data_IF_690361390704
#
_entry.id   IF_690361390704
#
_cell.length_a   1.000
_cell.length_b   1.000
_cell.length_c   1.000
_cell.angle_alpha   90.00
_cell.angle_beta   90.00
_cell.angle_gamma   90.00
#
_symmetry.space_group_name_H-M   'P 1'
#
loop_
_entity.id
_entity.type
_entity.pdbx_description
1 polymer ?
#
# COMPACT_ATOMS: atom_id res chain seq x y z
N UNK A 1 22.66 15.26 40.57
CA UNK A 1 22.41 15.68 42.07
C UNK A 1 20.88 16.46 41.49
N UNK A 2 19.49 15.77 41.75
CA UNK A 2 19.68 15.09 43.62
C UNK A 2 18.97 13.51 43.35
N UNK A 3 19.02 13.14 44.30
CA UNK A 3 18.47 11.59 44.45
C UNK A 3 17.25 11.54 45.33
N UNK A 4 16.67 10.87 45.42
CA UNK A 4 15.22 9.93 45.15
C UNK A 4 14.05 10.14 46.37
N UNK A 5 12.92 9.82 46.04
CA UNK A 5 11.62 8.93 47.04
C UNK A 5 11.41 8.09 46.47
N UNK A 6 11.38 7.05 47.64
CA UNK A 6 10.93 5.46 47.34
C UNK A 6 9.34 5.50 48.25
N UNK A 7 8.23 4.99 48.03
CA UNK A 7 7.28 4.91 48.94
C UNK A 7 6.87 3.36 48.95
N UNK A 8 7.34 2.19 50.01
CA UNK A 8 6.79 1.28 49.75
C UNK A 8 5.33 2.10 50.12
N UNK A 9 4.20 0.92 49.62
CA UNK A 9 2.91 1.38 50.35
C UNK A 9 2.32 -0.90 50.48
N UNK A 10 2.99 -1.74 51.17
CA UNK A 10 2.13 -2.76 51.59
C UNK A 10 0.89 -2.76 51.93
N UNK A 11 0.04 -3.40 51.35
CA UNK A 11 -1.06 -3.76 51.98
C UNK A 11 -1.56 -4.89 51.86
N UNK A 12 -1.49 -6.21 52.46
CA UNK A 12 -2.00 -7.76 52.42
C UNK A 12 -3.60 -7.57 53.06
N UNK A 13 -4.27 -8.30 52.87
CA UNK A 13 -5.62 -9.17 53.33
C UNK A 13 -6.62 -9.50 51.98
N UNK A 14 -6.48 -10.47 51.17
CA UNK A 14 -7.22 -11.85 51.77
C UNK A 14 -8.69 -12.03 51.82
N UNK A 15 -9.56 -12.83 50.59
CA UNK A 15 -10.70 -12.96 51.32
C UNK A 15 -11.76 -12.17 50.63
N UNK A 16 -12.23 -12.59 49.45
CA UNK A 16 -13.80 -12.43 49.44
C UNK A 16 -13.93 -13.32 47.55
N UNK A 17 -14.58 -14.50 48.11
CA UNK A 17 -15.77 -14.97 47.06
C UNK A 17 -14.88 -15.47 45.45
N UNK A 18 -14.70 -16.47 45.64
CA UNK A 18 -15.03 -17.01 44.09
C UNK A 18 -16.40 -17.05 43.22
N UNK A 19 -16.92 -15.87 42.93
CA UNK A 19 -18.25 -15.74 42.62
C UNK A 19 -17.42 -16.77 41.29
N UNK A 20 -18.31 -18.02 40.70
CA UNK A 20 -18.38 -19.06 40.15
C UNK A 20 -19.84 -18.45 39.37
N UNK A 21 -19.99 -17.46 39.00
CA UNK A 21 -20.81 -16.11 38.25
C UNK A 21 -21.28 -17.06 36.74
N UNK A 22 -22.27 -17.60 36.60
CA UNK A 22 -22.78 -17.62 35.43
C UNK A 22 -22.82 -16.58 34.44
N UNK A 23 -21.42 -16.49 33.73
CA UNK A 23 -20.83 -15.38 33.24
C UNK A 23 -21.06 -15.41 31.59
N UNK A 24 -22.00 -15.67 30.98
CA UNK A 24 -22.48 -16.29 29.67
C UNK A 24 -22.95 -14.89 28.48
N UNK A 25 -23.54 -14.04 29.02
CA UNK A 25 -24.25 -12.97 28.39
C UNK A 25 -23.58 -12.00 27.72
N UNK A 26 -22.77 -11.39 28.38
CA UNK A 26 -22.18 -10.44 28.13
C UNK A 26 -21.18 -10.06 26.99
N UNK A 27 -20.73 -11.29 27.27
CA UNK A 27 -19.30 -11.48 26.56
C UNK A 27 -19.83 -11.68 24.91
N UNK A 28 -20.63 -12.78 24.84
CA UNK A 28 -21.56 -13.15 23.46
C UNK A 28 -22.19 -11.73 22.89
N UNK A 29 -22.54 -10.39 23.44
CA UNK A 29 -23.26 -9.61 23.25
C UNK A 29 -21.68 -8.38 22.58
N UNK A 30 -20.92 -8.41 23.46
CA UNK A 30 -19.74 -7.99 23.20
C UNK A 30 -19.37 -7.83 21.71
N UNK A 31 -19.14 -9.38 21.64
CA UNK A 31 -18.14 -9.98 20.36
C UNK A 31 -19.06 -9.68 19.43
N UNK A 32 -20.61 -9.55 19.43
CA UNK A 32 -22.24 -9.49 17.99
C UNK A 32 -21.38 -8.18 17.87
N UNK A 33 -21.58 -6.98 18.81
CA UNK A 33 -20.74 -5.81 18.17
C UNK A 33 -19.41 -5.19 17.63
N UNK A 34 -18.74 -6.18 18.29
CA UNK A 34 -17.01 -5.64 17.20
C UNK A 34 -17.35 -6.75 16.28
N UNK A 35 -17.91 -7.46 15.94
CA UNK A 35 -18.35 -8.53 14.65
C UNK A 35 -19.08 -7.18 13.77
N UNK A 36 -19.85 -6.32 14.14
CA UNK A 36 -20.72 -6.23 12.96
C UNK A 36 -19.78 -4.32 12.74
N UNK A 37 -19.17 -3.95 13.21
CA UNK A 37 -18.41 -2.86 13.64
C UNK A 37 -17.08 -3.66 12.47
N UNK A 38 -16.49 -4.96 12.46
CA UNK A 38 -15.57 -5.17 11.14
C UNK A 38 -16.12 -5.37 10.11
N UNK A 39 -17.36 -5.82 9.85
CA UNK A 39 -18.29 -6.09 8.91
C UNK A 39 -18.62 -4.68 8.41
N UNK A 40 -18.85 -3.89 8.67
CA UNK A 40 -19.07 -2.34 8.57
C UNK A 40 -18.37 -1.62 8.15
N UNK A 41 -17.29 -1.44 8.58
CA UNK A 41 -15.54 -0.66 8.06
C UNK A 41 -15.53 -0.98 6.55
N UNK A 42 -15.53 -2.72 6.52
CA UNK A 42 -14.70 -3.20 5.30
C UNK A 42 -16.20 -3.28 4.24
N UNK A 43 -17.13 -2.91 4.38
CA UNK A 43 -18.60 -2.75 3.37
C UNK A 43 -18.27 -1.48 2.97
N UNK A 44 -18.16 -1.43 1.63
CA UNK A 44 -18.20 0.10 1.55
C UNK A 44 -19.42 0.39 0.68
N UNK A 45 -20.56 -0.17 1.32
CA UNK A 45 -22.09 0.47 1.15
C UNK A 45 -22.72 1.59 1.45
N UNK A 46 -22.17 1.80 2.66
CA UNK A 46 -22.20 3.42 3.75
C UNK A 46 -21.37 4.13 3.29
N UNK A 47 -21.20 5.42 2.49
CA UNK A 47 -20.24 6.13 2.12
C UNK A 47 -19.99 6.65 3.81
N UNK A 48 -18.44 6.74 3.89
CA UNK A 48 -17.61 7.25 5.14
C UNK A 48 -18.48 6.40 6.56
N UNK A 49 -18.90 5.35 6.31
CA UNK A 49 -18.70 4.09 7.57
C UNK A 49 -17.10 3.92 7.95
N UNK A 50 -16.34 3.80 7.20
CA UNK A 50 -14.57 3.43 7.58
C UNK A 50 -14.51 4.89 8.55
N UNK A 51 -14.58 5.66 8.07
CA UNK A 51 -13.97 7.36 8.47
C UNK A 51 -15.38 7.50 10.07
N UNK A 52 -16.71 6.76 10.28
CA UNK A 52 -16.96 7.26 11.43
C UNK A 52 -16.82 6.09 12.23
N UNK A 53 -16.59 5.40 11.77
CA UNK A 53 -16.39 3.84 12.80
C UNK A 53 -14.98 3.68 13.12
N UNK A 54 -14.38 4.70 12.44
CA UNK A 54 -12.59 4.69 12.98
C UNK A 54 -12.43 5.49 14.21
N UNK A 55 -11.03 5.00 14.80
CA UNK A 55 -10.91 6.06 15.48
C UNK A 55 -10.11 7.72 15.34
N UNK A 56 -10.22 8.57 15.83
CA UNK A 56 -9.48 9.89 15.30
C UNK A 56 -8.14 9.49 15.27
N UNK A 57 -7.40 8.71 15.97
CA UNK A 57 -5.85 8.16 15.92
C UNK A 57 -5.76 7.74 14.30
N UNK A 58 -6.90 6.33 14.15
CA UNK A 58 -6.53 6.03 12.53
C UNK A 58 -6.75 7.24 11.40
N UNK A 59 -7.86 7.53 11.79
CA UNK A 59 -7.72 8.74 10.72
C UNK A 59 -7.24 9.63 10.48
N UNK A 60 -6.66 10.17 11.65
CA UNK A 60 -5.56 10.95 11.31
C UNK A 60 -4.19 10.42 10.64
N UNK A 61 -4.08 9.26 11.00
CA UNK A 61 -2.68 8.39 10.83
C UNK A 61 -3.14 7.93 9.19
N UNK A 62 -4.33 7.85 8.87
CA UNK A 62 -4.81 7.28 7.23
C UNK A 62 -4.30 8.46 6.44
N UNK A 63 -5.61 9.28 6.86
CA UNK A 63 -6.06 10.04 5.45
C UNK A 63 -5.67 11.57 6.43
N UNK A 64 -5.25 11.68 7.38
CA UNK A 64 -4.54 12.88 7.85
C UNK A 64 -5.90 14.30 8.57
N UNK A 65 -7.11 14.10 7.94
CA UNK A 65 -8.18 14.68 8.97
C UNK A 65 -9.40 13.77 8.31
N UNK A 66 -10.57 13.79 9.40
CA UNK A 66 -11.86 13.51 9.31
C UNK A 66 -12.67 14.12 7.62
N UNK A 67 -12.28 15.00 7.29
CA UNK A 67 -12.77 15.85 6.48
C UNK A 67 -12.26 14.88 5.02
N UNK A 68 -10.71 14.56 5.00
CA UNK A 68 -9.92 14.06 3.80
C UNK A 68 -10.40 12.65 3.76
N UNK A 69 -10.62 12.13 5.27
CA UNK A 69 -11.28 10.52 5.37
C UNK A 69 -12.55 10.45 4.57
N UNK A 70 -13.57 11.54 4.73
CA UNK A 70 -14.96 11.33 4.43
C UNK A 70 -14.76 11.92 2.52
N UNK A 71 -14.00 12.86 2.40
CA UNK A 71 -13.73 12.95 0.82
C UNK A 71 -13.26 11.76 -0.03
N UNK A 72 -12.43 10.83 0.91
CA UNK A 72 -11.63 10.12 -0.09
C UNK A 72 -12.85 8.58 0.05
N UNK A 73 -13.37 8.36 0.87
CA UNK A 73 -14.96 7.93 0.57
C UNK A 73 -15.36 7.61 -0.46
N UNK A 74 -15.65 6.89 -1.66
CA UNK A 74 -16.06 7.20 -2.65
C UNK A 74 -17.63 6.44 -2.69
N UNK A 75 -17.67 5.59 -1.61
CA UNK A 75 -18.55 4.34 -1.36
C UNK A 75 -18.46 3.37 -2.07
N UNK A 76 -18.66 2.11 -1.77
CA UNK A 76 -18.04 1.17 -2.61
C UNK A 76 -19.23 -0.31 -2.82
N UNK A 77 -18.81 -1.23 -3.82
CA UNK A 77 -20.19 -2.08 -3.84
C UNK A 77 -20.04 -2.88 -2.10
N UNK A 78 -21.01 -3.33 -2.05
CA UNK A 78 -21.38 -4.48 -1.16
C UNK A 78 -20.14 -5.35 -0.74
N UNK A 79 -19.41 -5.51 0.06
CA UNK A 79 -18.64 -6.89 -0.04
C UNK A 79 -18.74 -7.91 1.37
N UNK A 80 -18.96 -9.26 0.95
CA UNK A 80 -19.18 -9.80 1.37
C UNK A 80 -18.07 -10.11 2.76
N UNK A 81 -18.06 -9.55 3.72
CA UNK A 81 -16.93 -9.77 4.99
C UNK A 81 -17.16 -10.78 5.99
N UNK A 82 -16.45 -12.19 6.33
CA UNK A 82 -16.40 -13.10 7.19
C UNK A 82 -16.11 -12.77 8.05
N UNK A 83 -16.63 -13.03 9.34
CA UNK A 83 -15.72 -12.93 10.36
C UNK A 83 -15.63 -14.38 11.15
N UNK A 84 -14.39 -14.69 10.92
CA UNK A 84 -14.04 -15.95 11.30
C UNK A 84 -13.36 -16.39 13.03
N UNK A 85 -13.28 -15.49 14.05
CA UNK A 85 -12.79 -15.12 14.95
C UNK A 85 -12.94 -14.01 15.82
N UNK A 86 -13.35 -13.71 17.23
CA UNK A 86 -13.21 -12.33 17.64
C UNK A 86 -13.16 -12.28 19.08
N UNK A 87 -11.87 -11.73 19.69
CA UNK A 87 -11.66 -11.65 21.25
C UNK A 87 -11.72 -10.66 22.03
N UNK A 88 -12.26 -10.37 22.95
CA UNK A 88 -12.37 -9.22 23.60
C UNK A 88 -12.21 -9.33 24.56
N UNK A 89 -11.30 -7.91 24.76
CA UNK A 89 -10.49 -8.26 26.26
C UNK A 89 -10.53 -6.06 26.98
N UNK A 90 -11.54 -6.33 27.59
CA UNK A 90 -11.49 -5.25 28.27
C UNK A 90 -12.39 -4.06 27.28
N UNK A 91 -11.66 -2.83 27.31
CA UNK A 91 -11.26 -2.18 26.09
C UNK A 91 -10.89 -2.31 25.05
N UNK A 92 -10.61 -3.38 24.43
CA UNK A 92 -9.76 -3.69 23.10
C UNK A 92 -10.11 -4.83 22.69
N UNK A 93 -10.58 -5.44 21.58
CA UNK A 93 -11.09 -6.44 20.98
C UNK A 93 -10.10 -6.73 19.58
N UNK A 94 -10.16 -7.73 18.88
CA UNK A 94 -9.49 -8.44 17.68
C UNK A 94 -10.74 -8.98 16.58
N UNK A 95 -10.88 -8.98 15.50
CA UNK A 95 -11.58 -9.72 14.91
C UNK A 95 -10.89 -10.01 13.33
N UNK A 96 -10.97 -11.40 13.16
CA UNK A 96 -10.10 -11.73 11.87
C UNK A 96 -11.03 -11.59 10.98
N UNK A 97 -10.64 -11.17 10.15
CA UNK A 97 -11.46 -10.97 8.59
C UNK A 97 -11.41 -11.76 7.38
N UNK A 98 -11.64 -12.29 6.23
CA UNK A 98 -11.95 -12.99 5.22
C UNK A 98 -13.05 -11.97 4.75
N UNK A 99 -12.47 -11.21 3.44
CA UNK A 99 -13.79 -10.65 2.13
C UNK A 99 -12.86 -10.33 0.93
N UNK A 100 -14.11 -10.56 -0.64
CA UNK A 100 -13.21 -9.90 -1.79
C UNK A 100 -13.65 -8.79 -1.86
N UNK A 101 -12.13 -7.85 -2.15
CA UNK A 101 -12.69 -6.81 -2.95
C UNK A 101 -11.97 -7.25 -4.38
N UNK A 102 -13.00 -6.51 -5.10
CA UNK A 102 -12.21 -6.52 -7.02
C UNK A 102 -11.59 -8.13 -7.52
N UNK A 103 -12.54 -9.15 -6.87
CA UNK A 103 -12.48 -10.65 -7.00
C UNK A 103 -10.88 -10.93 -6.20
N UNK A 104 -10.35 -10.00 -5.83
CA UNK A 104 -8.85 -10.32 -4.49
C UNK A 104 -9.57 -10.80 -3.04
N UNK A 105 -9.20 -12.03 -2.73
CA UNK A 105 -9.53 -12.57 -1.70
C UNK A 105 -8.16 -11.90 -0.80
N UNK A 106 -9.07 -11.30 0.09
CA UNK A 106 -8.40 -10.10 1.76
C UNK A 106 -8.58 -10.88 3.00
N UNK A 107 -7.44 -11.56 3.60
CA UNK A 107 -7.20 -11.86 4.88
C UNK A 107 -6.42 -10.99 5.47
N UNK A 108 -7.10 -10.61 6.98
CA UNK A 108 -6.13 -10.70 8.58
C UNK A 108 -6.79 -9.67 9.56
N UNK A 109 -6.14 -9.18 10.07
CA UNK A 109 -6.93 -8.87 11.65
C UNK A 109 -7.11 -7.51 11.55
N UNK A 110 -8.38 -7.13 12.48
CA UNK A 110 -8.70 -5.36 12.69
C UNK A 110 -8.31 -5.62 14.30
N UNK A 111 -7.30 -4.30 15.10
CA UNK A 111 -7.84 -4.12 16.27
C UNK A 111 -8.60 -2.93 16.28
N UNK A 112 -9.69 -3.16 17.19
CA UNK A 112 -10.80 -2.23 17.63
C UNK A 112 -10.78 -1.89 19.25
N UNK A 113 -11.06 -0.74 19.29
CA UNK A 113 -11.05 0.03 20.70
C UNK A 113 -12.28 0.76 20.96
N UNK A 114 -13.15 0.21 22.41
CA UNK A 114 -13.72 1.15 22.55
C UNK A 114 -13.76 2.26 23.46
N UNK A 115 -14.39 3.14 22.42
CA UNK A 115 -14.21 5.00 22.56
C UNK A 115 -15.65 5.27 23.26
N UNK A 116 -15.66 6.16 24.31
CA UNK A 116 -16.90 6.40 24.71
C UNK A 116 -18.23 5.31 24.92
N UNK A 117 -18.04 4.16 25.00
CA UNK A 117 -18.88 3.00 25.11
C UNK A 117 -19.36 2.49 23.69
N UNK A 118 -18.67 2.81 22.63
CA UNK A 118 -18.87 2.63 21.31
C UNK A 118 -17.75 1.96 20.39
N UNK A 119 -18.09 0.43 20.09
CA UNK A 119 -16.34 0.21 19.38
C UNK A 119 -16.33 0.45 18.04
N UNK A 120 -14.69 0.83 18.29
CA UNK A 120 -14.39 2.03 17.18
C UNK A 120 -13.05 0.75 15.98
N UNK A 121 -12.85 1.09 15.21
CA UNK A 121 -11.66 0.53 14.34
C UNK A 121 -10.54 1.40 15.16
N UNK A 122 -9.52 0.92 15.58
CA UNK A 122 -8.53 1.38 15.88
C UNK A 122 -7.44 1.11 15.04
N UNK A 123 -6.73 -0.25 14.46
CA UNK A 123 -5.81 -0.41 13.66
C UNK A 123 -6.11 -1.50 12.68
N UNK A 124 -5.93 -1.23 11.65
CA UNK A 124 -5.54 -2.57 10.76
C UNK A 124 -4.53 -3.65 10.90
N UNK A 125 -4.70 -4.73 10.98
CA UNK A 125 -3.59 -5.54 11.22
C UNK A 125 -2.75 -5.93 10.07
N UNK A 126 -1.20 -5.92 10.50
CA UNK A 126 0.07 -6.24 9.48
C UNK A 126 -0.33 -7.15 8.66
N UNK A 127 -0.71 -8.52 8.30
CA UNK A 127 -1.50 -9.40 7.59
C UNK A 127 -2.52 -8.70 6.52
N UNK A 128 -3.73 -7.51 7.51
CA UNK A 128 -4.92 -7.59 6.53
C UNK A 128 -3.90 -5.91 5.52
N UNK A 129 -3.51 -5.51 5.99
CA UNK A 129 -2.44 -4.42 5.38
C UNK A 129 -1.43 -5.13 4.48
N UNK A 130 -0.80 -6.22 4.57
CA UNK A 130 0.05 -6.87 3.62
C UNK A 130 -1.59 -7.77 2.37
N UNK A 131 -2.07 -8.29 3.09
CA UNK A 131 -2.89 -8.59 1.86
C UNK A 131 -3.63 -7.52 0.79
N UNK A 132 -4.11 -6.38 1.48
CA UNK A 132 -4.82 -5.06 0.31
C UNK A 132 -3.75 -4.63 -0.08
N UNK A 133 -2.37 -4.60 0.11
CA UNK A 133 -1.24 -3.89 -0.45
C UNK A 133 -1.12 -4.52 -1.89
N UNK A 134 -0.73 -6.04 -1.35
CA UNK A 134 -0.48 -6.94 -2.95
C UNK A 134 -1.99 -6.80 -3.69
N UNK A 135 -2.73 -6.46 -3.46
CA UNK A 135 -3.84 -6.29 -4.63
C UNK A 135 -4.03 -5.01 -5.30
N UNK A 136 -3.70 -4.31 -4.00
CA UNK A 136 -3.74 -2.87 -4.97
C UNK A 136 -2.55 -2.63 -5.89
N UNK A 137 -1.45 -2.98 -5.58
CA UNK A 137 -0.27 -3.02 -5.98
C UNK A 137 -0.10 -3.45 -7.90
N UNK A 138 -0.68 -4.72 -7.70
CA UNK A 138 -1.35 -5.29 -8.45
C UNK A 138 -2.06 -4.70 -9.57
N UNK A 139 -3.18 -4.06 -9.41
CA UNK A 139 -3.99 -3.52 -9.69
C UNK A 139 -3.91 -2.20 -10.69
N UNK A 140 -3.79 -1.53 -9.56
CA UNK A 140 -2.96 -0.12 -9.83
C UNK A 140 -1.61 0.12 -10.60
N UNK A 141 -0.73 -0.61 -10.35
CA UNK A 141 0.50 -0.35 -11.51
C UNK A 141 0.24 -0.93 -12.85
N UNK A 142 -0.44 -2.46 -12.96
CA UNK A 142 -0.98 -2.84 -14.67
C UNK A 142 -2.05 -1.63 -15.00
N UNK A 143 -2.86 -1.04 -14.23
CA UNK A 143 -3.72 -0.32 -14.66
C UNK A 143 -2.52 1.18 -15.55
N UNK A 144 -1.79 1.38 -14.85
CA UNK A 144 -1.03 2.63 -14.95
C UNK A 144 -0.42 2.40 -16.29
N UNK A 145 0.19 1.20 -16.36
CA UNK A 145 0.92 0.35 -17.82
C UNK A 145 0.56 0.37 -18.65
N UNK A 146 -0.98 -0.09 -18.88
CA UNK A 146 -2.06 -0.07 -19.59
C UNK A 146 -2.26 1.21 -20.05
N UNK A 147 -2.38 2.26 -19.10
CA UNK A 147 -2.44 3.80 -19.49
C UNK A 147 -1.29 4.12 -20.90
N UNK A 148 -0.62 3.82 -20.11
CA UNK A 148 0.92 4.10 -21.35
C UNK A 148 1.11 3.16 -22.04
N UNK A 149 0.16 2.62 -22.86
CA UNK A 149 0.06 1.16 -23.90
C UNK A 149 1.09 -0.07 -24.09
N UNK A 150 1.34 -0.40 -22.52
CA UNK A 150 2.45 -1.29 -22.33
C UNK A 150 1.88 -2.71 -22.71
N UNK A 151 2.16 -3.11 -23.63
CA UNK A 151 1.45 -4.55 -24.03
C UNK A 151 1.46 -5.46 -23.02
N UNK A 152 0.78 -6.49 -22.53
CA UNK A 152 1.29 -7.31 -21.22
C UNK A 152 1.27 -7.11 -20.09
N UNK A 153 0.78 -6.02 -19.32
CA UNK A 153 0.65 -5.14 -18.15
C UNK A 153 -0.09 -6.22 -17.33
N UNK A 154 -0.72 -6.80 -17.55
CA UNK A 154 -1.81 -7.36 -16.70
C UNK A 154 -0.73 -8.84 -16.34
N UNK A 155 0.10 -9.29 -17.36
CA UNK A 155 1.40 -10.79 -17.17
C UNK A 155 2.50 -10.41 -16.48
N UNK A 156 2.64 -8.89 -16.26
CA UNK A 156 3.88 -8.62 -15.70
C UNK A 156 3.75 -8.91 -13.95
N UNK A 157 2.82 -8.46 -13.78
CA UNK A 157 2.36 -8.40 -11.76
C UNK A 157 1.96 -9.88 -12.10
N UNK A 158 1.36 -10.61 -12.58
CA UNK A 158 0.47 -11.85 -12.32
C UNK A 158 1.50 -13.24 -12.82
N UNK A 159 3.03 -12.99 -13.02
CA UNK A 159 3.50 -13.93 -13.51
C UNK A 159 4.39 -14.75 -12.45
N UNK A 160 4.06 -14.35 -11.06
CA UNK A 160 4.24 -15.06 -9.65
C UNK A 160 5.40 -14.86 -9.39
N UNK A 161 6.58 -14.53 -10.38
CA UNK A 161 8.00 -13.71 -10.16
C UNK A 161 7.84 -12.50 -9.41
N UNK A 162 7.57 -11.39 -10.02
CA UNK A 162 6.97 -10.29 -9.62
C UNK A 162 5.96 -10.44 -8.33
N UNK A 163 5.00 -10.61 -8.29
CA UNK A 163 4.58 -11.07 -6.92
C UNK A 163 5.31 -11.31 -6.14
N UNK A 164 5.66 -12.50 -6.10
CA UNK A 164 6.84 -13.30 -5.13
C UNK A 164 7.99 -12.09 -4.55
N UNK A 165 8.04 -11.63 -5.52
CA UNK A 165 9.49 -10.35 -4.92
C UNK A 165 9.11 -8.96 -4.27
N UNK A 166 7.76 -8.92 -4.74
CA UNK A 166 6.80 -7.92 -4.30
C UNK A 166 6.89 -8.57 -2.59
N UNK A 167 6.04 -9.49 -2.28
CA UNK A 167 5.64 -9.84 -1.43
C UNK A 167 6.70 -10.27 -0.35
N UNK A 168 7.90 -10.73 -0.74
CA UNK A 168 9.11 -10.86 0.12
C UNK A 168 9.96 -9.93 0.55
N UNK A 169 9.76 -8.61 -0.07
CA UNK A 169 10.56 -7.62 0.17
C UNK A 169 9.46 -6.67 1.66
N UNK A 170 8.23 -6.70 1.58
CA UNK A 170 6.86 -6.18 2.42
C UNK A 170 6.72 -6.89 3.14
N UNK A 171 7.24 -7.91 3.14
CA UNK A 171 7.40 -8.94 4.42
C UNK A 171 8.37 -8.72 5.05
N UNK A 172 9.84 -8.71 4.52
CA UNK A 172 10.97 -8.01 5.04
C UNK A 172 10.84 -6.91 5.86
N UNK A 173 10.00 -6.09 5.60
CA UNK A 173 10.05 -4.83 6.27
C UNK A 173 9.17 -4.69 7.94
N UNK A 174 9.65 -4.23 9.13
CA UNK A 174 9.18 -4.51 9.69
C UNK A 174 7.60 -4.23 9.72
N UNK A 175 6.92 -4.41 10.99
CA UNK A 175 4.96 -4.00 10.52
C UNK A 175 4.85 -3.32 10.56
N UNK A 176 5.61 -1.96 11.33
CA UNK A 176 5.43 -0.60 11.63
C UNK A 176 5.64 -0.01 10.18
N UNK A 177 6.48 -0.26 9.41
CA UNK A 177 6.54 0.13 8.39
C UNK A 177 5.75 -0.60 7.38
N UNK A 178 5.45 -1.72 7.30
CA UNK A 178 4.56 -2.01 6.35
C UNK A 178 3.24 -1.89 6.57
N UNK A 179 2.69 -1.05 8.22
CA UNK A 179 1.45 -0.06 8.21
C UNK A 179 1.91 0.92 7.67
N UNK A 180 2.57 1.49 7.76
CA UNK A 180 2.53 3.10 7.35
C UNK A 180 2.56 3.58 5.85
N UNK A 181 3.31 2.41 5.33
CA UNK A 181 3.26 2.09 3.66
C UNK A 181 1.77 1.73 3.14
N UNK A 182 1.01 0.74 4.06
CA UNK A 182 -0.48 0.74 3.71
C UNK A 182 -1.47 1.69 3.91
N UNK A 183 -0.87 2.77 4.75
CA UNK A 183 -1.85 3.42 5.33
C UNK A 183 -1.59 5.13 4.18
N UNK A 184 0.05 4.87 3.36
CA UNK A 184 0.05 5.54 2.48
C UNK A 184 -0.80 5.56 1.39
N UNK A 185 -0.57 4.18 0.95
CA UNK A 185 -1.91 3.81 0.08
C UNK A 185 -3.22 3.75 0.32
N UNK A 186 -3.58 3.39 1.44
CA UNK A 186 -5.36 3.88 1.59
C UNK A 186 -5.81 5.31 1.94
N UNK A 187 -4.76 5.93 2.28
CA UNK A 187 -4.96 7.11 2.01
C UNK A 187 -4.65 8.11 0.74
N UNK A 188 -4.29 7.35 -0.25
CA UNK A 188 -4.29 8.03 -1.63
C UNK A 188 -3.04 8.86 -1.77
N UNK A 189 -1.91 8.70 -0.26
CA UNK A 189 -0.89 9.63 -0.67
C UNK A 189 0.40 9.31 -1.46
N UNK A 190 0.09 8.97 -2.46
CA UNK A 190 1.43 8.47 -3.51
C UNK A 190 2.82 9.16 -3.36
N UNK A 191 2.24 10.49 -3.12
CA UNK A 191 3.80 11.51 -3.22
C UNK A 191 4.14 11.29 -1.64
N UNK A 192 3.96 10.74 -0.79
CA UNK A 192 5.08 10.70 0.47
C UNK A 192 5.78 10.08 0.45
N UNK A 193 6.83 9.89 1.14
CA UNK A 193 7.75 8.72 1.23
C UNK A 193 7.77 7.45 1.27
N UNK A 194 6.61 6.62 2.00
CA UNK A 194 5.95 5.73 1.97
C UNK A 194 5.26 4.99 0.49
N UNK A 195 4.87 6.25 -0.20
CA UNK A 195 3.90 5.61 -0.92
C UNK A 195 5.04 5.76 -2.68
N UNK A 196 6.54 6.58 -2.11
CA UNK A 196 7.17 6.24 -3.21
C UNK A 196 8.17 5.00 -3.22
N UNK A 197 8.33 4.69 -1.59
CA UNK A 197 8.41 3.89 -1.56
C UNK A 197 7.84 2.46 -2.04
N UNK A 198 7.25 1.83 -1.83
CA UNK A 198 6.41 0.83 -2.46
C UNK A 198 6.52 0.77 -4.05
N UNK A 199 6.37 2.24 -4.91
CA UNK A 199 6.59 2.61 -6.03
C UNK A 199 8.34 1.78 -6.39
N UNK A 200 9.09 2.35 -5.72
CA UNK A 200 10.13 1.69 -6.26
C UNK A 200 10.76 0.35 -5.63
N UNK A 201 10.06 -0.49 -4.63
CA UNK A 201 9.79 -1.95 -4.72
C UNK A 201 9.63 -2.57 -5.34
N UNK A 202 8.60 -2.34 -6.26
CA UNK A 202 8.11 -2.81 -7.04
C UNK A 202 8.87 -2.51 -9.01
N UNK A 203 9.39 -1.58 -8.81
CA UNK A 203 10.53 -1.41 -9.60
C UNK A 203 11.36 -1.96 -9.80
N UNK A 204 12.14 -2.20 -8.73
CA UNK A 204 12.91 -2.82 -8.17
C UNK A 204 12.34 -4.19 -8.37
N UNK A 205 11.92 -5.24 -8.46
CA UNK A 205 11.43 -6.13 -8.55
C UNK A 205 10.82 -6.55 -10.14
N UNK A 206 10.29 -5.42 -10.99
CA UNK A 206 10.32 -5.79 -11.91
C UNK A 206 11.72 -5.77 -12.92
N UNK A 207 12.83 -4.64 -12.28
CA UNK A 207 14.22 -4.96 -12.67
C UNK A 207 15.24 -6.58 -12.27
N UNK A 208 14.54 -7.10 -11.89
CA UNK A 208 15.23 -8.56 -11.34
C UNK A 208 14.73 -9.97 -12.73
N UNK A 209 13.74 -9.05 -13.41
CA UNK A 209 12.93 -9.91 -14.37
C UNK A 209 13.35 -9.58 -15.88
N UNK A 210 13.20 -10.19 -16.49
CA UNK A 210 13.79 -9.80 -18.23
C UNK A 210 12.12 -9.35 -18.70
N UNK A 211 11.48 -10.00 -18.43
CA UNK A 211 10.21 -9.48 -19.35
C UNK A 211 9.59 -8.13 -18.32
N UNK A 212 9.88 -7.75 -16.58
CA UNK A 212 10.01 -6.56 -16.37
C UNK A 212 11.12 -5.46 -16.34
N UNK A 213 11.76 -5.68 -17.28
CA UNK A 213 13.39 -5.26 -17.92
C UNK A 213 12.65 -3.64 -18.65
N UNK A 214 11.86 -5.29 -19.98
CA UNK A 214 11.58 -4.34 -20.97
C UNK A 214 10.00 -3.86 -20.94
N UNK A 215 9.48 -4.27 -19.63
CA UNK A 215 8.40 -2.91 -19.34
C UNK A 215 8.80 -1.67 -19.22
N UNK A 216 10.04 -1.74 -18.15
CA UNK A 216 10.52 -0.47 -17.58
C UNK A 216 10.69 0.41 -18.44
N UNK A 217 11.71 -0.24 -19.79
CA UNK A 217 12.10 0.41 -20.80
C UNK A 217 10.65 0.68 -21.90
N UNK A 218 9.93 0.16 -21.86
CA UNK A 218 9.06 0.91 -22.81
C UNK A 218 8.51 2.10 -22.04
N UNK A 219 7.65 2.09 -21.05
CA UNK A 219 7.53 3.28 -20.08
C UNK A 219 8.43 4.10 -20.39
N UNK A 220 9.47 3.64 -20.40
CA UNK A 220 10.89 4.88 -20.57
C UNK A 220 10.89 5.64 -21.89
N UNK A 221 10.58 4.89 -22.70
CA UNK A 221 10.05 5.33 -23.84
C UNK A 221 8.97 6.21 -24.14
N UNK A 222 8.00 6.13 -23.37
CA UNK A 222 6.46 6.35 -23.61
C UNK A 222 6.86 7.83 -22.78
N UNK A 223 7.58 7.80 -21.64
CA UNK A 223 8.07 9.65 -21.21
C UNK A 223 9.16 9.94 -22.18
N UNK A 224 9.37 9.39 -22.95
CA UNK A 224 10.32 10.11 -23.94
C UNK A 224 8.91 10.99 -25.59
N UNK A 225 8.12 10.39 -25.61
CA UNK A 225 7.25 10.86 -26.59
C UNK A 225 6.74 11.72 -26.26
N UNK A 226 6.16 12.19 -24.34
CA UNK A 226 5.60 12.84 -24.04
C UNK A 226 6.23 13.89 -24.00
N UNK A 227 7.58 13.93 -23.77
CA UNK A 227 8.46 15.10 -24.08
C UNK A 227 8.26 16.47 -25.21
N UNK A 228 7.79 16.00 -25.78
CA UNK A 228 6.89 16.53 -27.05
C UNK A 228 8.04 17.16 -28.50
N UNK A 229 9.05 15.97 -28.17
CA UNK A 229 10.18 16.33 -29.59
C UNK A 229 10.31 16.19 -30.65
N UNK A 230 8.52 16.09 -31.12
CA UNK A 230 7.97 15.67 -32.65
C UNK A 230 8.24 14.33 -32.96
N UNK A 231 7.09 13.35 -33.65
CA UNK A 231 7.53 12.17 -34.07
C UNK A 231 8.28 11.43 -34.85
N UNK A 232 8.96 12.28 -35.98
CA UNK A 232 9.98 11.96 -36.19
C UNK A 232 11.30 12.17 -35.96
N UNK A 233 11.70 12.80 -35.20
CA UNK A 233 12.37 13.22 -33.76
C UNK A 233 12.68 12.52 -32.50
N UNK A 234 11.37 11.89 -32.28
CA UNK A 234 10.91 11.31 -31.45
C UNK A 234 11.35 9.28 -31.48
N UNK A 235 10.87 8.74 -32.40
CA UNK A 235 10.99 7.63 -33.16
C UNK A 235 12.31 7.69 -33.32
N UNK A 236 13.58 8.53 -33.87
CA UNK A 236 14.36 8.24 -33.80
C UNK A 236 15.87 7.91 -32.88
N UNK A 237 15.16 8.90 -31.94
CA UNK A 237 15.51 9.14 -30.63
C UNK A 237 15.56 7.73 -29.49
N UNK A 238 14.00 7.05 -29.96
CA UNK A 238 14.14 5.70 -29.36
C UNK A 238 14.55 4.49 -30.35
N UNK A 239 14.45 4.53 -31.85
CA UNK A 239 15.56 3.49 -32.58
C UNK A 239 16.87 3.89 -31.70
N UNK A 240 17.55 5.05 -31.68
CA UNK A 240 19.03 5.11 -31.09
C UNK A 240 19.46 4.42 -29.91
N UNK A 241 18.43 5.20 -28.87
CA UNK A 241 18.26 4.43 -27.54
C UNK A 241 18.36 2.96 -27.27
N UNK A 242 17.33 1.88 -28.35
CA UNK A 242 17.44 0.85 -28.51
C UNK A 242 18.88 0.02 -28.82
N UNK A 243 19.34 0.87 -29.54
CA UNK A 243 21.31 -0.02 -30.05
C UNK A 243 22.15 0.48 -29.10
N UNK A 244 21.91 1.80 -28.05
CA UNK A 244 22.99 1.72 -27.26
C UNK A 244 22.57 1.51 -25.41
N UNK A 245 21.37 1.00 -25.55
CA UNK A 245 20.48 1.37 -23.89
C UNK A 245 20.11 -0.40 -23.94
N UNK A 246 20.42 -1.58 -23.51
CA UNK A 246 19.56 -2.51 -23.62
C UNK A 246 18.96 -2.25 -22.10
N UNK A 247 17.51 -3.44 -22.15
CA UNK A 247 16.78 -2.83 -20.95
C UNK A 247 17.08 -3.41 -19.69
N UNK A 248 18.27 -3.69 -19.69
CA UNK A 248 18.87 -4.11 -18.72
C UNK A 248 19.43 -2.70 -18.13
N UNK A 249 20.32 -2.21 -18.59
CA UNK A 249 20.80 -0.05 -18.41
C UNK A 249 19.90 0.26 -18.32
N UNK A 250 18.37 0.34 -18.83
CA UNK A 250 17.16 1.76 -18.80
C UNK A 250 16.36 0.70 -17.37
N UNK A 251 16.38 -0.24 -17.30
CA UNK A 251 15.86 -0.92 -15.84
C UNK A 251 17.01 -0.56 -14.52
N UNK A 252 17.99 -1.05 -14.61
CA UNK A 252 19.13 0.09 -14.03
C UNK A 252 19.26 1.19 -13.35
N UNK A 253 19.49 2.13 -14.19
CA UNK A 253 18.83 3.22 -14.44
C UNK A 253 17.37 3.53 -13.77
N UNK A 254 15.88 3.49 -14.40
CA UNK A 254 14.98 3.75 -12.91
C UNK A 254 15.70 3.22 -12.35
N UNK A 255 15.85 2.48 -11.74
CA UNK A 255 16.32 1.83 -9.99
C UNK A 255 17.11 2.70 -9.21
N UNK A 256 18.25 3.43 -9.97
CA UNK A 256 18.72 4.16 -9.36
C UNK A 256 18.21 5.51 -9.39
N UNK A 257 17.33 6.26 -10.34
CA UNK A 257 16.80 7.16 -10.21
C UNK A 257 15.66 7.20 -9.21
N UNK A 258 15.02 5.88 -8.76
CA UNK A 258 14.22 5.77 -7.67
C UNK A 258 15.18 5.88 -6.68
N UNK A 259 16.02 5.62 -6.74
CA UNK A 259 16.66 6.19 -5.28
C UNK A 259 17.30 7.13 -5.00
N UNK A 260 17.92 7.84 -5.74
CA UNK A 260 18.62 9.08 -5.99
C UNK A 260 17.71 10.51 -6.11
N UNK A 261 16.13 10.45 -5.62
CA UNK A 261 15.09 11.54 -5.96
C UNK A 261 15.18 11.91 -6.93
N UNK A 262 15.06 11.52 -8.40
CA UNK A 262 14.20 11.63 -9.84
C UNK A 262 15.42 11.91 -10.56
N UNK A 263 17.04 11.87 -10.39
CA UNK A 263 17.94 12.47 -11.06
C UNK A 263 18.45 10.55 -12.08
N UNK A 264 18.55 11.43 -13.15
CA UNK A 264 18.90 10.58 -14.13
C UNK A 264 20.48 10.26 -13.95
N UNK A 265 21.01 9.27 -14.13
CA UNK A 265 22.64 8.95 -13.79
C UNK A 265 23.07 9.90 -15.24
N UNK A 266 24.61 10.26 -15.12
CA UNK A 266 24.77 10.98 -16.28
C UNK A 266 25.28 10.26 -17.67
N UNK A 267 25.12 8.93 -17.26
CA UNK A 267 25.29 7.37 -18.17
C UNK A 267 23.97 8.25 -19.63
N UNK A 268 23.03 7.39 -18.63
CA UNK A 268 21.61 7.45 -19.65
C UNK A 268 20.83 8.43 -20.32
N UNK A 269 21.13 10.04 -19.51
CA UNK A 269 21.12 11.42 -19.39
C UNK A 269 22.28 11.54 -20.84
N UNK A 270 23.36 11.31 -20.83
CA UNK A 270 24.04 11.49 -21.85
C UNK A 270 23.87 10.81 -23.09
N UNK A 271 23.55 9.49 -23.39
CA UNK A 271 22.69 8.60 -24.07
C UNK A 271 21.76 9.20 -24.99
N UNK A 272 20.55 9.66 -24.26
CA UNK A 272 19.29 10.28 -24.51
C UNK A 272 19.88 11.72 -25.31
N UNK A 273 20.53 13.01 -24.54
CA UNK A 273 21.05 13.92 -25.74
C UNK A 273 21.58 13.56 -26.52
N UNK A 274 22.57 12.52 -26.61
CA UNK A 274 23.39 12.53 -27.92
C UNK A 274 22.14 11.72 -29.37
N UNK A 275 21.50 11.25 -28.89
CA UNK A 275 20.14 10.56 -29.53
C UNK A 275 19.72 11.81 -30.22
N UNK A 276 19.44 12.55 -29.30
CA UNK A 276 18.46 13.71 -29.66
C UNK A 276 18.97 14.75 -30.61
N UNK A 277 20.54 15.04 -29.98
CA UNK A 277 21.76 15.51 -30.92
C UNK A 277 21.06 15.30 -32.47
N UNK A 278 22.17 13.77 -32.58
CA UNK A 278 22.06 13.33 -33.65
C UNK A 278 20.69 13.53 -34.92
N UNK A 279 19.64 12.88 -33.98
CA UNK A 279 18.15 12.54 -34.72
C UNK A 279 17.42 14.11 -35.17
N UNK A 280 18.14 15.73 -34.14
CA UNK A 280 17.63 16.96 -34.60
C UNK A 280 18.17 17.29 -36.20
N UNK A 281 19.83 17.14 -36.19
CA UNK A 281 20.46 17.40 -37.29
C UNK A 281 20.51 16.64 -38.48
N UNK A 282 19.96 15.59 -38.60
CA UNK A 282 19.22 14.63 -39.70
C UNK A 282 17.74 14.99 -40.16
N UNK A 283 17.43 15.78 -39.38
CA UNK A 283 15.94 16.33 -39.97
C UNK A 283 16.71 17.11 -41.62
N UNK A 284 16.12 17.01 -42.55
CA UNK A 284 16.19 18.27 -43.47
C UNK A 284 15.51 19.90 -42.88
N UNK A 285 15.76 20.98 -42.90
CA UNK A 285 15.82 22.06 -42.66
C UNK A 285 14.65 22.27 -43.83
#
# INVERSE_FOLDING_TARGET
>A
MFAPRAALLTLTIAGLAAVAGCGGSDSDKEKTEVEKVARAVLNGADKGSECRLSTTRLVTAVWGSQSACLKASTGGTEADVTVSGTKVDGSDATANITTTIDKLKVEGSLALKKVEGDWKLDEFGTDLVRSLLRGSLTKGYTDALKEEGIAGADKLLTDGATENCVDKRLTALPASEQRQIGYAIFGNRKDSPQGQQVQGLLIECLADSPDGREALRLAFEQGIKEEGLGDKVTACVIARLRETADSELVAKEIVERQKNGGAISPELSGLAAAAVKRCKASQPS
#
